data_IF_356640820650
#
_entry.id   IF_356640820650
#
_cell.length_a   1.000
_cell.length_b   1.000
_cell.length_c   1.000
_cell.angle_alpha   90.00
_cell.angle_beta   90.00
_cell.angle_gamma   90.00
#
_symmetry.space_group_name_H-M   'P 1'
#
loop_
_entity.id
_entity.type
_entity.pdbx_description
1 polymer ?
#
# COMPACT_ATOMS: atom_id res chain seq x y z
N UNK A 1 -15.85 -3.14 2.11
CA UNK A 1 -15.40 -2.37 3.08
C UNK A 1 -13.99 -2.51 3.54
N UNK A 2 -13.42 -1.22 3.42
CA UNK A 2 -12.06 -1.45 4.05
C UNK A 2 -11.75 -0.26 5.14
N UNK A 3 -11.33 -1.27 6.14
CA UNK A 3 -10.88 -0.41 7.63
C UNK A 3 -9.16 -0.55 7.60
N UNK A 4 -8.81 0.39 8.20
CA UNK A 4 -7.18 0.38 8.89
C UNK A 4 -7.18 -0.33 10.21
N UNK A 5 -6.37 -0.79 10.46
CA UNK A 5 -6.24 -1.48 12.24
C UNK A 5 -4.31 -0.80 12.26
N UNK A 6 -4.44 -1.21 14.27
CA UNK A 6 -3.35 -0.66 14.46
C UNK A 6 -2.13 -1.41 14.24
N UNK A 7 -1.84 -2.25 13.04
CA UNK A 7 -0.48 -2.87 12.25
C UNK A 7 0.43 -2.08 11.68
N UNK A 8 1.32 -2.22 11.57
CA UNK A 8 1.83 -1.39 10.65
C UNK A 8 3.99 -2.23 10.68
N UNK A 9 4.66 -1.60 9.50
CA UNK A 9 5.53 -1.91 9.25
C UNK A 9 6.54 -0.56 9.09
N UNK A 10 7.61 -0.48 9.80
CA UNK A 10 8.63 0.34 9.94
C UNK A 10 9.46 0.76 8.93
N UNK A 11 9.24 2.06 8.37
CA UNK A 11 10.32 2.10 7.33
C UNK A 11 11.16 3.66 7.37
N UNK A 12 12.59 3.21 7.53
CA UNK A 12 13.25 4.51 7.74
C UNK A 12 14.01 5.00 6.01
N UNK A 13 13.89 6.12 5.92
CA UNK A 13 14.06 6.61 4.75
C UNK A 13 15.49 7.50 4.76
N UNK A 14 16.49 7.82 4.15
CA UNK A 14 17.75 8.59 3.36
C UNK A 14 18.22 9.04 2.40
N UNK A 15 18.02 10.02 1.93
CA UNK A 15 18.83 10.42 0.33
C UNK A 15 20.56 9.81 0.68
N UNK A 16 21.06 9.30 -0.61
CA UNK A 16 22.37 8.58 -1.02
C UNK A 16 22.82 9.27 -1.55
N UNK A 17 23.96 9.33 -1.96
CA UNK A 17 24.82 9.44 -2.86
C UNK A 17 25.27 8.44 -3.61
N UNK A 18 24.34 7.81 -4.51
CA UNK A 18 24.93 7.04 -5.12
C UNK A 18 24.16 6.54 -6.69
N UNK A 19 25.02 5.84 -7.72
CA UNK A 19 23.94 5.61 -8.71
C UNK A 19 22.28 4.98 -8.45
N UNK A 20 22.51 4.03 -7.78
CA UNK A 20 21.07 3.45 -8.05
C UNK A 20 20.13 3.47 -6.04
N UNK A 21 18.77 3.24 -5.82
CA UNK A 21 18.55 3.22 -5.08
C UNK A 21 18.78 1.71 -4.45
N UNK A 22 18.70 1.85 -2.69
CA UNK A 22 18.85 0.55 -1.70
C UNK A 22 17.69 0.52 -1.21
N UNK A 23 17.30 -1.08 -1.40
CA UNK A 23 16.21 -1.33 -0.28
C UNK A 23 16.71 -2.48 0.17
N UNK A 24 16.11 -2.37 1.37
CA UNK A 24 16.63 -3.65 2.41
C UNK A 24 15.61 -3.87 3.61
N UNK A 25 15.19 -4.87 3.87
CA UNK A 25 14.11 -5.48 4.57
C UNK A 25 14.20 -6.69 5.69
N UNK A 26 13.92 -6.11 7.04
CA UNK A 26 14.47 -7.16 7.90
C UNK A 26 12.74 -7.28 8.87
N UNK A 27 12.93 -8.00 10.12
CA UNK A 27 11.54 -8.51 10.73
C UNK A 27 10.96 -9.38 10.30
N UNK A 28 10.21 -10.19 10.71
CA UNK A 28 9.82 -10.98 11.29
C UNK A 28 9.13 -11.96 10.28
N UNK A 29 8.73 -11.35 8.97
CA UNK A 29 8.27 -11.49 8.28
C UNK A 29 8.78 -11.02 6.34
N UNK A 30 10.16 -10.46 6.64
CA UNK A 30 10.96 -10.17 5.66
C UNK A 30 11.65 -11.15 4.65
N UNK A 31 11.48 -12.23 5.25
CA UNK A 31 12.07 -13.64 4.70
C UNK A 31 11.27 -13.66 2.96
N UNK A 32 12.09 -14.17 2.14
CA UNK A 32 11.63 -14.35 0.36
C UNK A 32 10.84 -12.69 -0.05
N UNK A 33 10.85 -11.41 0.15
CA UNK A 33 10.51 -10.68 -0.20
C UNK A 33 11.41 -10.31 -1.61
N UNK A 34 11.06 -10.33 -3.02
CA UNK A 34 11.85 -10.38 -4.27
C UNK A 34 12.27 -9.17 -4.35
N UNK A 35 13.22 -8.86 -6.16
CA UNK A 35 13.38 -7.52 -6.47
C UNK A 35 12.39 -6.80 -6.62
N UNK A 36 11.19 -7.61 -7.04
CA UNK A 36 10.29 -6.89 -8.02
C UNK A 36 8.62 -6.99 -6.31
N UNK A 37 8.94 -5.56 -5.86
CA UNK A 37 7.82 -4.84 -5.42
C UNK A 37 7.49 -3.86 -5.31
N UNK A 38 6.30 -3.56 -4.44
CA UNK A 38 5.87 -2.14 -4.96
C UNK A 38 6.63 -1.00 -4.26
N UNK A 39 7.59 -1.32 -3.73
CA UNK A 39 8.01 0.22 -3.31
C UNK A 39 9.25 0.34 -4.22
N UNK A 40 9.90 -0.89 -5.01
CA UNK A 40 10.61 -0.57 -6.23
C UNK A 40 9.85 -0.01 -7.33
N UNK A 41 8.72 -0.85 -7.46
CA UNK A 41 7.60 -0.39 -8.88
C UNK A 41 7.46 1.35 -8.56
N UNK A 42 7.08 1.77 -7.12
CA UNK A 42 7.09 3.29 -7.19
C UNK A 42 8.32 4.03 -7.29
N UNK A 43 9.23 3.66 -7.11
CA UNK A 43 10.81 4.23 -7.38
C UNK A 43 10.83 3.98 -8.54
N UNK A 44 10.89 3.21 -9.30
CA UNK A 44 10.82 2.94 -10.52
C UNK A 44 9.81 4.35 -11.81
N UNK A 45 8.82 4.15 -11.17
CA UNK A 45 7.63 5.02 -11.31
C UNK A 45 7.82 6.51 -11.33
N UNK A 46 8.67 6.48 -10.37
CA UNK A 46 8.87 8.35 -9.69
C UNK A 46 10.00 8.67 -10.39
N UNK A 47 11.30 7.72 -10.78
CA UNK A 47 12.40 7.89 -11.39
C UNK A 47 11.99 8.52 -13.20
N UNK A 48 10.81 7.44 -13.93
CA UNK A 48 10.33 7.33 -15.17
C UNK A 48 9.62 8.87 -15.36
N UNK A 49 8.76 9.47 -14.54
CA UNK A 49 8.11 10.75 -14.45
C UNK A 49 9.16 11.69 -14.04
N UNK A 50 10.20 11.69 -13.92
CA UNK A 50 11.57 12.77 -13.58
C UNK A 50 11.66 13.43 -12.13
N UNK A 51 10.27 12.82 -11.57
CA UNK A 51 9.78 13.15 -10.39
C UNK A 51 10.61 13.20 -9.05
N UNK A 52 11.86 12.69 -8.64
CA UNK A 52 12.41 12.98 -7.71
C UNK A 52 13.98 13.16 -8.20
N UNK A 53 14.19 14.21 -9.31
CA UNK A 53 15.13 14.76 -9.95
C UNK A 53 16.48 14.11 -9.31
N UNK A 54 16.77 12.98 -10.14
CA UNK A 54 17.76 12.13 -9.60
C UNK A 54 18.43 12.01 -8.13
N UNK A 55 17.14 12.33 -7.47
CA UNK A 55 17.89 11.70 -5.63
C UNK A 55 17.48 10.12 -5.60
N UNK A 56 19.24 9.96 -4.89
CA UNK A 56 18.49 8.10 -4.70
C UNK A 56 18.23 7.98 -2.87
N UNK A 57 17.35 6.99 -2.82
CA UNK A 57 17.21 6.48 -1.44
C UNK A 57 17.81 5.46 -0.76
N UNK A 58 18.80 4.85 0.04
CA UNK A 58 18.84 3.99 0.84
C UNK A 58 17.23 3.70 1.85
N UNK A 59 16.21 2.74 1.75
CA UNK A 59 15.02 2.58 2.19
C UNK A 59 15.12 1.33 3.07
N UNK A 60 14.72 1.24 4.36
CA UNK A 60 14.76 -0.03 5.54
C UNK A 60 13.58 -0.03 5.76
N UNK A 61 13.15 -1.27 5.43
CA UNK A 61 11.59 -2.06 6.60
C UNK A 61 11.76 -2.65 6.71
N UNK A 62 11.09 -2.35 8.18
CA UNK A 62 10.94 -3.86 9.52
C UNK A 62 9.61 -4.44 8.87
N UNK A 63 9.77 -5.67 8.59
CA UNK A 63 8.08 -6.41 7.97
C UNK A 63 7.87 -6.69 9.40
N UNK A 64 6.74 -6.59 10.08
CA UNK A 64 5.56 -6.28 10.77
C UNK A 64 4.33 -7.33 10.40
N UNK A 65 4.22 -6.81 9.52
CA UNK A 65 2.58 -7.75 8.87
C UNK A 65 3.32 -8.29 7.97
N UNK A 66 2.69 -9.69 7.30
CA UNK A 66 2.72 -10.59 6.93
C UNK A 66 2.67 -10.84 5.59
N UNK A 67 3.78 -11.37 4.58
CA UNK A 67 3.73 -10.82 2.98
C UNK A 67 1.89 -12.30 2.75
N UNK A 68 1.48 -11.76 1.77
CA UNK A 68 0.73 -12.58 1.00
C UNK A 68 -0.61 -12.47 2.19
N UNK A 69 -0.74 -11.33 2.87
CA UNK A 69 -1.55 -12.32 3.96
C UNK A 69 -3.27 -11.46 3.79
N UNK A 70 -3.27 -10.29 2.57
CA UNK A 70 -4.60 -10.07 2.07
C UNK A 70 -4.35 -8.59 3.04
N UNK A 71 -3.79 -8.56 4.17
CA UNK A 71 -3.95 -6.92 4.87
C UNK A 71 -2.95 -5.72 4.21
N UNK A 72 -2.48 -6.22 3.03
CA UNK A 72 -2.09 -4.53 1.86
C UNK A 72 -0.56 -4.56 1.94
N UNK A 73 -0.21 -4.80 2.81
CA UNK A 73 1.15 -4.20 3.45
C UNK A 73 2.47 -3.32 2.70
N UNK A 74 2.62 -4.40 1.61
CA UNK A 74 3.62 -4.12 0.92
C UNK A 74 2.56 -2.08 0.19
N UNK A 75 1.68 -2.65 -0.12
CA UNK A 75 1.15 -1.47 -0.91
C UNK A 75 0.94 -0.31 0.90
N UNK A 76 0.40 -0.57 1.42
CA UNK A 76 1.20 0.77 2.79
C UNK A 76 1.85 1.34 2.83
N UNK A 77 3.04 0.86 2.42
CA UNK A 77 4.75 0.62 2.78
C UNK A 77 4.58 1.55 1.62
N UNK A 78 4.76 1.39 0.06
CA UNK A 78 4.39 2.45 -0.81
C UNK A 78 3.48 3.61 -0.47
N UNK A 79 2.30 3.62 -0.21
CA UNK A 79 1.78 4.96 -0.09
C UNK A 79 2.42 5.94 1.09
N UNK A 80 3.06 5.02 1.72
CA UNK A 80 3.21 6.07 3.22
C UNK A 80 5.19 6.75 2.96
N UNK A 81 5.50 5.75 2.20
CA UNK A 81 7.07 6.55 1.26
C UNK A 81 6.30 7.87 0.36
N UNK A 82 5.42 7.11 -0.45
CA UNK A 82 4.89 8.60 -1.84
C UNK A 82 4.29 9.66 -1.07
N UNK A 83 3.61 9.43 0.15
CA UNK A 83 3.08 10.45 1.22
C UNK A 83 4.57 11.32 2.00
N UNK A 84 5.70 10.55 2.39
CA UNK A 84 6.67 11.38 2.91
C UNK A 84 7.49 12.11 1.65
N UNK A 85 7.83 11.59 1.12
CA UNK A 85 8.27 12.20 -0.45
C UNK A 85 7.65 13.25 -0.82
N UNK A 86 6.67 13.24 -0.59
CA UNK A 86 5.52 15.23 -1.05
C UNK A 86 5.35 15.55 0.14
N UNK A 87 5.55 15.30 1.34
CA UNK A 87 5.55 16.01 2.72
C UNK A 87 6.97 16.66 2.42
N UNK A 88 8.22 16.02 1.92
CA UNK A 88 9.49 16.53 2.19
C UNK A 88 9.45 17.40 0.97
N UNK A 89 8.47 17.87 -0.13
CA UNK A 89 8.39 18.19 -1.46
C UNK A 89 9.69 18.03 -2.09
N UNK A 90 9.83 16.46 -2.16
CA UNK A 90 10.73 15.83 -3.24
C UNK A 90 9.61 15.62 -4.36
N UNK A 91 8.93 15.20 -3.89
CA UNK A 91 8.15 14.95 -5.11
C UNK A 91 6.82 16.04 -4.75
N UNK A 92 6.58 16.93 -6.43
CA UNK A 92 5.49 18.07 -6.15
C UNK A 92 4.95 18.06 -7.74
N UNK A 93 3.95 17.24 -7.16
CA UNK A 93 2.78 17.11 -8.12
C UNK A 93 1.41 17.38 -7.54
N UNK A 94 0.01 17.39 -8.15
CA UNK A 94 -1.47 17.57 -8.29
C UNK A 94 -1.84 16.31 -7.41
N UNK A 95 -2.73 16.28 -6.52
CA UNK A 95 -3.61 15.28 -5.85
C UNK A 95 -3.74 14.00 -6.91
N UNK A 96 -4.71 14.73 -7.86
CA UNK A 96 -4.87 13.89 -9.28
C UNK A 96 -3.66 13.03 -9.64
N UNK A 97 -2.76 13.71 -9.66
CA UNK A 97 -1.19 13.14 -10.70
C UNK A 97 -1.15 11.69 -9.66
N UNK A 98 -1.30 11.95 -8.30
CA UNK A 98 -0.77 11.13 -7.09
C UNK A 98 -1.44 9.98 -7.30
N UNK A 99 -2.94 10.26 -7.11
CA UNK A 99 -3.79 9.30 -7.00
C UNK A 99 -3.78 8.60 -8.36
N UNK A 100 -3.25 8.74 -9.77
CA UNK A 100 -2.84 8.07 -10.77
C UNK A 100 -1.28 7.17 -10.78
N UNK A 101 -0.19 7.77 -10.17
CA UNK A 101 0.63 6.80 -9.65
C UNK A 101 0.44 5.98 -8.67
N UNK A 102 -0.17 6.38 -7.82
CA UNK A 102 -0.50 5.11 -6.46
C UNK A 102 -1.54 4.22 -7.59
N UNK A 103 -2.15 4.29 -8.15
CA UNK A 103 -3.19 2.92 -8.62
C UNK A 103 -2.21 2.53 -9.71
N UNK A 104 -1.23 2.88 -10.09
CA UNK A 104 0.02 2.27 -11.53
C UNK A 104 0.90 1.66 -10.42
N UNK A 105 1.60 1.10 -9.43
CA UNK A 105 1.90 0.42 -8.41
C UNK A 105 1.05 -0.24 -7.72
N UNK A 106 -0.55 0.00 -7.33
CA UNK A 106 -1.44 -0.79 -7.15
C UNK A 106 -2.59 -0.33 -6.61
N UNK A 107 -3.63 -1.06 -7.23
CA UNK A 107 -5.32 -0.70 -6.25
C UNK A 107 -5.46 0.14 -4.68
N UNK A 108 -4.53 -0.96 -4.10
CA UNK A 108 -4.43 -0.83 -2.78
C UNK A 108 -3.55 0.25 -2.17
N UNK A 109 -2.58 0.78 -3.23
CA UNK A 109 -1.97 2.43 -2.36
C UNK A 109 -2.55 3.25 -2.52
N UNK A 110 -3.59 3.46 -3.50
CA UNK A 110 -4.62 5.07 -3.28
C UNK A 110 -5.25 4.63 -2.32
N UNK A 111 -5.55 3.53 -1.47
CA UNK A 111 -6.44 3.59 -0.33
C UNK A 111 -5.74 3.89 0.67
N UNK A 112 -4.43 3.79 1.11
CA UNK A 112 -3.36 4.40 1.86
C UNK A 112 -3.34 5.80 1.55
N UNK A 113 -3.46 6.07 0.75
CA UNK A 113 -3.10 7.84 0.98
C UNK A 113 -3.78 8.68 1.88
N UNK A 114 -5.06 7.94 2.13
CA UNK A 114 -5.99 8.18 3.16
C UNK A 114 -5.82 7.32 4.46
N UNK A 115 -5.64 7.51 5.26
CA UNK A 115 -6.58 6.75 6.13
C UNK A 115 -7.73 6.83 6.75
N UNK A 116 -8.84 6.24 5.90
CA UNK A 116 -9.91 6.39 6.10
C UNK A 116 -10.95 4.99 6.04
N UNK A 117 -11.98 4.82 6.69
CA UNK A 117 -13.00 3.89 6.32
C UNK A 117 -13.01 3.91 4.58
N UNK A 118 -12.99 3.17 3.88
CA UNK A 118 -13.50 3.52 2.55
C UNK A 118 -14.20 1.92 2.11
N UNK A 119 -14.92 2.39 1.17
CA UNK A 119 -16.26 1.35 -0.13
C UNK A 119 -15.15 1.86 -1.06
N UNK A 120 -14.48 0.43 -1.84
CA UNK A 120 -14.32 0.51 -2.94
C UNK A 120 -15.26 -0.20 -4.14
N UNK A 121 -16.15 0.50 -4.90
CA UNK A 121 -16.86 0.79 -5.77
C UNK A 121 -16.39 -0.86 -7.10
N UNK A 122 -17.60 -1.22 -7.77
CA UNK A 122 -17.09 -1.72 -9.05
C UNK A 122 -16.47 -1.09 -9.63
N UNK A 123 -16.93 0.33 -10.20
CA UNK A 123 -16.15 1.17 -11.00
C UNK A 123 -14.96 1.99 -10.76
N UNK A 124 -14.41 0.99 -9.79
CA UNK A 124 -13.18 1.48 -9.04
C UNK A 124 -13.06 3.09 -8.39
N UNK A 125 -14.42 3.80 -8.19
CA UNK A 125 -14.53 4.45 -7.12
C UNK A 125 -14.49 4.40 -5.86
N UNK A 126 -13.80 5.24 -5.22
CA UNK A 126 -13.48 4.88 -3.67
C UNK A 126 -14.09 5.87 -2.81
N UNK A 127 -15.56 5.18 -2.03
CA UNK A 127 -16.38 5.97 -1.14
C UNK A 127 -15.40 6.29 0.10
N UNK A 128 -15.21 7.50 1.13
CA UNK A 128 -14.25 7.06 1.93
C UNK A 128 -15.36 7.85 3.42
N UNK A 129 -14.97 7.49 4.30
CA UNK A 129 -16.22 7.41 5.76
C UNK A 129 -15.33 8.13 6.36
N UNK A 130 -16.06 9.26 7.12
CA UNK A 130 -15.60 9.74 8.59
C UNK A 130 -15.73 9.13 9.42
N UNK A 131 -16.81 8.28 9.37
CA UNK A 131 -17.10 7.22 10.85
C UNK A 131 -15.85 6.65 11.56
N UNK A 132 -15.70 7.68 12.92
CA UNK A 132 -15.01 6.74 13.81
C UNK A 132 -15.69 5.53 14.25
N UNK A 133 -15.27 4.44 13.89
CA UNK A 133 -15.59 2.85 14.42
C UNK A 133 -14.57 2.62 15.21
N UNK A 134 -14.96 2.58 16.31
CA UNK A 134 -13.88 1.77 17.52
C UNK A 134 -14.39 0.32 17.66
N UNK A 135 -13.63 -0.86 16.87
CA UNK A 135 -13.81 -2.13 17.22
C UNK A 135 -12.58 -3.05 17.25
N UNK A 136 -12.77 -4.10 17.97
CA UNK A 136 -11.06 -4.42 18.21
C UNK A 136 -11.56 -6.10 16.94
N UNK A 137 -10.65 -5.95 16.52
CA UNK A 137 -10.15 -7.01 15.34
C UNK A 137 -9.15 -8.52 15.71
N UNK A 138 -9.67 -9.34 15.91
CA UNK A 138 -8.96 -10.38 15.95
C UNK A 138 -8.11 -11.16 14.54
N UNK A 139 -6.79 -11.33 14.74
CA UNK A 139 -6.29 -11.45 12.99
C UNK A 139 -5.62 -12.55 13.28
N UNK A 140 -6.50 -13.78 12.33
CA UNK A 140 -6.00 -14.97 12.51
C UNK A 140 -5.23 -15.28 11.41
N UNK A 141 -3.81 -15.78 11.57
CA UNK A 141 -2.59 -15.97 10.57
C UNK A 141 -2.87 -17.44 10.25
N UNK A 142 -3.77 -18.18 9.25
CA UNK A 142 -3.15 -19.81 8.90
C UNK A 142 -1.34 -19.90 8.71
N UNK A 143 -1.21 -21.42 8.78
CA UNK A 143 -0.35 -21.52 8.15
C UNK A 143 0.15 -21.54 6.94
N UNK A 144 -0.88 -21.98 6.02
CA UNK A 144 -0.35 -21.74 4.32
C UNK A 144 -0.67 -20.69 4.43
N UNK A 145 -0.27 -20.05 2.98
CA UNK A 145 -0.49 -19.07 2.41
C UNK A 145 -1.22 -19.44 1.00
N UNK A 146 -2.33 -18.34 0.66
CA UNK A 146 -3.17 -18.09 -0.19
C UNK A 146 -2.81 -17.13 -1.04
N UNK A 147 -2.84 -17.43 -2.49
CA UNK A 147 -2.97 -16.54 -3.54
C UNK A 147 -4.02 -16.01 -3.31
N UNK A 148 -4.43 -14.46 -4.33
CA UNK A 148 -5.37 -13.92 -3.97
C UNK A 148 -6.16 -14.26 -5.46
N UNK A 149 -5.37 -14.34 -6.77
CA UNK A 149 -5.36 -14.86 -8.09
C UNK A 149 -6.17 -16.02 -7.51
N UNK A 150 -5.80 -17.11 -6.83
CA UNK A 150 -6.40 -18.39 -6.65
C UNK A 150 -7.92 -18.23 -6.00
N UNK A 151 -7.68 -17.72 -4.85
CA UNK A 151 -8.97 -16.91 -4.39
C UNK A 151 -10.42 -16.86 -4.82
N UNK A 152 -9.88 -15.64 -5.45
CA UNK A 152 -11.07 -15.24 -6.33
C UNK A 152 -11.21 -16.18 -8.15
N UNK A 153 -10.39 -17.20 -8.25
CA UNK A 153 -11.15 -17.81 -9.32
C UNK A 153 -11.99 -18.82 -8.67
N UNK A 154 -11.89 -19.08 -7.39
CA UNK A 154 -12.72 -20.08 -6.94
C UNK A 154 -14.70 -19.56 -6.94
N UNK A 155 -14.30 -18.61 -6.65
CA UNK A 155 -15.52 -17.64 -6.30
C UNK A 155 -16.48 -18.11 -7.26
N UNK A 156 -17.84 -19.01 -7.10
CA UNK A 156 -18.59 -18.95 -8.31
C UNK A 156 -20.09 -18.35 -7.87
N UNK A 157 -19.75 -17.84 -6.76
CA UNK A 157 -21.56 -16.92 -6.74
C UNK A 157 -20.74 -15.73 -5.71
N UNK A 158 -21.51 -14.70 -6.44
CA UNK A 158 -21.78 -13.79 -5.52
C UNK A 158 -23.07 -12.99 -4.93
N UNK A 159 -23.29 -13.13 -3.22
CA UNK A 159 -24.15 -12.27 -2.72
C UNK A 159 -24.49 -10.67 -3.51
N UNK A 160 -26.03 -10.50 -3.00
CA UNK A 160 -26.30 -9.23 -3.90
C UNK A 160 -25.79 -7.81 -2.60
N UNK A 161 -24.55 -6.96 -3.05
CA UNK A 161 -24.29 -6.18 -2.39
C UNK A 161 -25.25 -5.50 -1.37
N UNK A 162 -25.45 -5.72 -0.36
CA UNK A 162 -26.36 -5.16 1.02
C UNK A 162 -25.31 -3.61 1.11
N UNK A 163 -26.06 -2.87 0.43
CA UNK A 163 -25.69 -1.46 0.99
C UNK A 163 -26.39 -0.92 2.10
N UNK A 164 -26.16 -0.75 3.63
CA UNK A 164 -27.00 0.15 4.32
C UNK A 164 -26.14 1.89 3.96
N UNK A 165 -26.57 2.45 3.71
CA UNK A 165 -26.10 3.77 3.33
C UNK A 165 -27.10 4.45 4.35
N UNK A 166 -26.63 4.45 5.54
CA UNK A 166 -27.35 4.87 6.47
C UNK A 166 -27.21 6.87 6.13
N UNK A 167 -28.46 7.19 6.33
CA UNK A 167 -28.83 8.29 6.11
C UNK A 167 -27.81 9.41 7.35
#
# INVERSE_FOLDING_TARGET
>A
LITFVQSFDEIKIKIIDKAKHKISFSGKFSKGIGKNNTIIELLNLLEKNKLIKNKKFEIKVTKNIPQKSGMGGGSMNAACILKYLMKKKIVNISDKKVKELAYKVGADVVLGLEKKNSILFKNGKIGRSNSKVNFHVLIVMPKFRCSTKNIFSRVRNFSKPLYFLGN
#
